data_IF_986022178546
#
_entry.id   IF_986022178546
#
_cell.length_a   1.000
_cell.length_b   1.000
_cell.length_c   1.000
_cell.angle_alpha   90.00
_cell.angle_beta   90.00
_cell.angle_gamma   90.00
#
_symmetry.space_group_name_H-M   'P 1'
#
loop_
_entity.id
_entity.type
_entity.pdbx_description
1 polymer ?
#
# COMPACT_ATOMS: atom_id res chain seq x y z
N UNK A 1 38.00 -5.60 49.91
CA UNK A 1 38.74 -5.81 48.34
C UNK A 1 38.11 -6.06 47.15
N UNK A 2 36.56 -6.34 47.08
CA UNK A 2 35.60 -7.07 46.20
C UNK A 2 34.73 -6.44 45.18
N UNK A 3 34.80 -4.75 45.32
CA UNK A 3 33.92 -4.15 44.27
C UNK A 3 33.66 -4.20 42.84
N UNK A 4 35.23 -4.91 42.13
CA UNK A 4 35.22 -4.72 40.87
C UNK A 4 34.67 -6.04 40.55
N UNK A 5 34.65 -7.14 40.97
CA UNK A 5 34.11 -8.50 40.54
C UNK A 5 32.69 -8.17 40.22
N UNK A 6 31.72 -7.40 41.13
CA UNK A 6 29.97 -7.27 41.53
C UNK A 6 30.09 -6.07 40.40
N UNK A 7 30.54 -4.76 40.02
CA UNK A 7 30.10 -4.26 39.25
C UNK A 7 30.43 -4.80 37.56
N UNK A 8 31.50 -5.73 37.29
CA UNK A 8 31.39 -6.93 35.86
C UNK A 8 30.09 -7.29 35.77
N UNK A 9 29.59 -7.98 36.68
CA UNK A 9 28.60 -9.13 36.51
C UNK A 9 26.93 -8.00 36.61
N UNK A 10 27.28 -7.08 37.06
CA UNK A 10 26.31 -6.18 37.05
C UNK A 10 25.90 -5.64 35.75
N UNK A 11 26.79 -5.03 35.33
CA UNK A 11 27.60 -4.68 33.62
C UNK A 11 26.74 -5.82 32.80
N UNK A 12 27.26 -7.20 32.75
CA UNK A 12 26.97 -7.98 32.00
C UNK A 12 25.90 -8.43 31.62
N UNK A 13 24.30 -8.33 33.38
CA UNK A 13 23.81 -8.40 33.22
C UNK A 13 22.65 -7.63 32.54
N UNK A 14 23.13 -6.06 32.64
CA UNK A 14 22.56 -5.16 32.30
C UNK A 14 22.52 -5.01 30.67
N UNK A 15 23.51 -5.49 30.35
CA UNK A 15 24.07 -5.34 28.63
C UNK A 15 23.41 -7.02 28.15
N UNK A 16 23.21 -7.79 28.54
CA UNK A 16 22.24 -8.97 28.35
C UNK A 16 20.83 -8.76 28.58
N UNK A 17 20.44 -7.69 29.87
CA UNK A 17 18.91 -7.44 29.24
C UNK A 17 18.64 -6.56 28.52
N UNK A 18 19.82 -5.55 27.81
CA UNK A 18 19.78 -4.62 27.03
C UNK A 18 19.21 -5.06 25.38
N UNK A 19 20.01 -6.60 25.12
CA UNK A 19 20.04 -7.21 24.43
C UNK A 19 18.55 -7.85 24.25
N UNK A 20 18.44 -8.73 25.54
CA UNK A 20 17.28 -9.40 25.29
C UNK A 20 16.01 -8.52 24.94
N UNK A 21 16.14 -7.28 25.70
CA UNK A 21 15.01 -5.88 25.40
C UNK A 21 14.91 -5.31 24.35
N UNK A 22 16.38 -5.51 23.39
CA UNK A 22 16.59 -5.21 22.30
C UNK A 22 16.43 -5.66 20.89
N UNK A 23 16.45 -7.01 21.28
CA UNK A 23 15.67 -7.77 19.59
C UNK A 23 14.53 -7.39 19.48
N UNK A 24 14.29 -6.94 18.65
CA UNK A 24 13.61 -6.65 18.03
C UNK A 24 12.44 -8.01 17.41
N UNK A 25 11.32 -7.91 17.68
CA UNK A 25 10.24 -9.22 17.23
C UNK A 25 10.55 -9.32 15.77
N UNK A 26 11.51 -10.34 15.79
CA UNK A 26 11.43 -10.71 14.17
C UNK A 26 10.38 -11.46 14.40
N UNK A 27 9.61 -10.77 13.71
CA UNK A 27 8.04 -11.44 13.39
C UNK A 27 8.38 -12.58 11.72
N UNK A 28 8.98 -13.37 12.26
CA UNK A 28 9.46 -14.37 11.32
C UNK A 28 8.84 -14.42 10.06
N UNK A 29 9.32 -13.87 8.64
CA UNK A 29 8.38 -14.71 7.52
C UNK A 29 7.89 -15.54 7.46
N UNK A 30 6.77 -15.06 6.87
CA UNK A 30 5.77 -16.60 6.70
C UNK A 30 5.69 -17.42 5.70
N UNK A 31 6.27 -18.11 5.39
CA UNK A 31 5.64 -18.21 3.67
C UNK A 31 4.18 -19.02 3.50
N UNK A 32 3.20 -18.57 2.64
CA UNK A 32 2.20 -18.78 1.95
C UNK A 32 1.57 -19.25 0.87
N UNK A 33 0.87 -19.48 0.43
CA UNK A 33 0.40 -19.85 -1.48
C UNK A 33 -0.94 -18.64 -1.37
N UNK A 34 -0.94 -18.00 -2.11
CA UNK A 34 -1.36 -16.66 -2.70
C UNK A 34 -2.96 -17.33 -3.48
N UNK A 35 -3.49 -17.62 -2.69
CA UNK A 35 -5.03 -18.51 -3.13
C UNK A 35 -5.76 -17.27 -4.15
N UNK A 36 -6.03 -16.04 -4.22
CA UNK A 36 -7.08 -15.06 -4.33
C UNK A 36 -5.90 -13.31 -4.67
N UNK A 37 -6.66 -12.99 -5.23
CA UNK A 37 -6.55 -11.40 -5.61
C UNK A 37 -7.12 -10.21 -5.25
N UNK A 38 -7.92 -9.83 -3.65
CA UNK A 38 -8.56 -9.68 -3.31
C UNK A 38 -8.91 -8.20 -4.03
N UNK A 39 -7.76 -7.03 -3.66
CA UNK A 39 -8.00 -5.72 -4.58
C UNK A 39 -6.42 -5.72 -4.96
N UNK A 40 -6.20 -3.99 -5.53
CA UNK A 40 -4.94 -4.12 -6.44
C UNK A 40 -3.80 -3.79 -5.14
N UNK A 41 -4.06 -3.71 -4.13
CA UNK A 41 -3.03 -3.83 -2.73
C UNK A 41 -3.28 -5.04 -1.65
N UNK A 42 -4.66 -5.95 -2.11
CA UNK A 42 -4.84 -7.00 -0.93
C UNK A 42 -4.64 -8.16 -1.55
N UNK A 43 -4.45 -9.53 -0.97
CA UNK A 43 -4.10 -10.58 -1.20
C UNK A 43 -4.97 -11.45 -0.66
N UNK A 44 -5.47 -12.66 -0.84
CA UNK A 44 -5.52 -13.76 -0.31
C UNK A 44 -5.07 -15.23 -0.06
N UNK A 45 -3.80 -15.02 1.38
CA UNK A 45 -2.87 -16.06 1.43
C UNK A 45 -3.03 -16.85 2.25
N UNK A 46 -3.28 -18.15 2.06
CA UNK A 46 -2.68 -19.49 2.81
C UNK A 46 -1.65 -19.75 3.17
N UNK A 47 -1.60 -19.92 4.85
CA UNK A 47 -0.42 -20.21 5.48
C UNK A 47 -0.22 -21.80 5.94
N UNK A 48 -1.41 -22.09 5.54
CA UNK A 48 -1.60 -23.75 6.09
C UNK A 48 -2.46 -23.91 7.21
N UNK A 49 -3.06 -22.87 7.68
CA UNK A 49 -3.53 -22.82 9.19
C UNK A 49 -5.02 -22.94 8.88
N UNK A 50 -5.91 -22.88 7.64
CA UNK A 50 -7.35 -23.23 7.56
C UNK A 50 -7.47 -22.10 6.59
N UNK A 51 -8.43 -20.85 7.21
CA UNK A 51 -8.86 -19.75 6.48
C UNK A 51 -7.77 -18.82 6.11
N UNK A 52 -7.61 -18.31 4.58
CA UNK A 52 -6.74 -17.47 3.84
C UNK A 52 -6.76 -16.52 4.98
N UNK A 53 -5.79 -15.60 4.88
CA UNK A 53 -5.22 -14.22 5.76
C UNK A 53 -5.10 -13.07 4.56
N UNK A 54 -6.19 -12.01 4.92
CA UNK A 54 -6.07 -10.68 4.22
C UNK A 54 -4.65 -10.40 3.99
N UNK A 55 -3.88 -10.08 3.18
CA UNK A 55 -2.41 -9.47 3.20
C UNK A 55 -2.39 -8.18 2.52
N UNK A 56 -2.48 -7.21 2.62
CA UNK A 56 -2.22 -5.72 2.23
C UNK A 56 -0.65 -5.41 2.02
N UNK A 57 -0.80 -5.19 0.64
CA UNK A 57 1.04 -4.70 0.44
C UNK A 57 1.32 -2.99 1.33
N UNK A 58 1.94 -3.30 1.89
CA UNK A 58 2.48 -2.58 3.05
C UNK A 58 3.08 -1.24 1.92
N UNK A 59 3.43 -0.25 2.38
CA UNK A 59 4.18 1.24 1.81
C UNK A 59 3.32 1.60 0.55
N UNK A 60 2.47 0.91 -0.26
CA UNK A 60 2.02 1.28 -1.42
C UNK A 60 0.41 1.98 -1.79
N UNK A 61 0.52 3.04 -2.96
CA UNK A 61 -0.80 3.54 -2.88
C UNK A 61 -1.04 3.08 -3.84
N UNK A 62 -2.28 1.90 -4.40
CA UNK A 62 -2.24 1.64 -6.00
C UNK A 62 -3.25 2.64 -6.88
N UNK A 63 -3.19 2.33 -7.89
CA UNK A 63 -3.77 3.26 -9.16
C UNK A 63 -5.20 3.26 -8.58
N UNK A 64 -5.90 4.26 -8.55
CA UNK A 64 -7.34 4.49 -8.73
C UNK A 64 -7.60 4.19 -9.81
N UNK A 65 -9.06 3.90 -9.41
CA UNK A 65 -9.88 3.78 -11.00
C UNK A 65 -10.09 5.12 -12.14
N UNK A 66 -9.90 5.87 -11.90
CA UNK A 66 -9.61 7.59 -12.70
C UNK A 66 -8.41 7.51 -13.79
N UNK A 67 -7.10 6.44 -13.08
CA UNK A 67 -6.15 6.22 -13.88
C UNK A 67 -6.20 4.60 -14.91
N UNK A 68 -7.85 4.18 -14.77
CA UNK A 68 -7.73 2.85 -15.80
C UNK A 68 -6.71 2.17 -15.69
N UNK A 69 -6.03 1.35 -14.79
CA UNK A 69 -5.23 0.97 -14.55
C UNK A 69 -5.68 -0.62 -13.91
N UNK A 70 -6.54 -0.51 -14.00
CA UNK A 70 -7.05 -2.04 -13.10
C UNK A 70 -7.02 -3.42 -13.77
N UNK A 71 -7.55 -3.16 -14.89
CA UNK A 71 -6.98 -4.51 -15.63
C UNK A 71 -5.64 -4.63 -15.80
N UNK A 72 -4.88 -4.16 -16.11
CA UNK A 72 -3.36 -4.27 -16.47
C UNK A 72 -2.67 -4.66 -14.76
N UNK A 73 -2.95 -3.95 -13.58
CA UNK A 73 -2.57 -4.45 -12.23
C UNK A 73 -3.39 -5.92 -12.29
N UNK A 74 -4.86 -6.08 -12.37
CA UNK A 74 -4.86 -7.44 -11.83
C UNK A 74 -4.22 -8.41 -12.80
N UNK A 75 -4.29 -8.34 -14.13
CA UNK A 75 -3.27 -9.32 -14.79
C UNK A 75 -2.20 -9.67 -13.98
N UNK A 76 -1.13 -8.53 -14.04
CA UNK A 76 -0.02 -8.00 -13.26
C UNK A 76 0.11 -9.44 -12.33
N UNK A 77 -0.51 -8.43 -11.07
CA UNK A 77 -1.06 -9.51 -10.20
C UNK A 77 -1.01 -11.11 -10.16
N UNK A 78 -2.62 -11.52 -10.84
CA UNK A 78 -2.69 -12.39 -10.97
C UNK A 78 -1.48 -14.04 -11.82
N UNK A 79 -1.27 -13.10 -12.81
CA UNK A 79 0.33 -13.79 -13.62
C UNK A 79 1.49 -14.22 -12.45
N UNK A 80 1.70 -13.08 -12.00
CA UNK A 80 2.70 -13.07 -11.29
C UNK A 80 2.63 -13.74 -9.88
N UNK A 81 1.51 -13.64 -8.99
CA UNK A 81 1.31 -14.04 -7.77
C UNK A 81 0.55 -15.79 -7.71
N UNK A 82 -0.94 -15.64 -8.34
CA UNK A 82 -1.85 -16.42 -8.01
C UNK A 82 -1.64 -17.95 -8.23
N UNK A 83 -1.64 -18.43 -6.99
CA UNK A 83 -1.22 -20.17 -6.75
C UNK A 83 0.28 -20.28 -6.38
N UNK A 84 0.98 -19.16 -6.28
CA UNK A 84 2.28 -19.42 -6.13
C UNK A 84 2.53 -19.20 -4.51
N UNK A 85 3.77 -19.99 -4.03
CA UNK A 85 4.49 -19.67 -2.84
C UNK A 85 4.92 -17.97 -2.60
N UNK A 86 5.02 -17.39 -1.56
CA UNK A 86 5.49 -16.06 -1.27
C UNK A 86 5.78 -16.49 0.16
N UNK A 87 6.70 -15.61 0.24
CA UNK A 87 7.29 -15.10 1.95
C UNK A 87 6.69 -13.02 2.12
N UNK A 88 5.75 -13.82 3.51
CA UNK A 88 5.16 -12.90 3.96
C UNK A 88 6.02 -12.07 5.13
N UNK A 89 6.42 -11.18 4.99
CA UNK A 89 6.87 -10.58 6.50
C UNK A 89 6.14 -9.07 6.99
N UNK A 90 5.33 -9.74 7.99
CA UNK A 90 4.39 -8.71 8.74
C UNK A 90 5.06 -7.59 9.28
N UNK A 91 4.41 -6.50 8.84
CA UNK A 91 4.72 -5.02 9.12
C UNK A 91 3.44 -4.19 10.33
N UNK A 92 2.76 -4.78 10.33
CA UNK A 92 1.48 -4.43 10.84
C UNK A 92 0.00 -5.54 11.04
N UNK A 93 0.13 -6.44 12.03
CA UNK A 93 -0.93 -7.29 12.40
C UNK A 93 -2.43 -6.19 13.00
N UNK A 94 -3.38 -5.95 12.37
CA UNK A 94 -4.53 -5.43 12.86
C UNK A 94 -5.65 -7.21 13.22
N UNK A 95 -5.72 -8.10 12.57
CA UNK A 95 -6.23 -8.95 13.48
C UNK A 95 -5.75 -10.43 12.95
N UNK A 96 -6.10 -11.39 13.38
CA UNK A 96 -5.67 -12.79 13.08
C UNK A 96 -6.16 -13.08 11.07
N UNK A 97 -6.80 -12.54 10.89
CA UNK A 97 -7.16 -12.61 9.35
C UNK A 97 -6.96 -11.18 8.45
N UNK A 98 -6.20 -10.23 8.74
CA UNK A 98 -5.31 -9.42 8.57
C UNK A 98 -4.47 -8.54 8.83
N UNK A 99 -3.48 -8.27 7.84
CA UNK A 99 -2.18 -7.90 7.89
C UNK A 99 -1.61 -6.48 7.01
N UNK A 100 -1.06 -5.90 7.25
CA UNK A 100 -0.10 -5.31 6.83
C UNK A 100 1.41 -5.46 6.28
N UNK A 101 2.09 -5.98 5.55
CA UNK A 101 3.07 -7.00 5.19
C UNK A 101 4.44 -6.33 3.61
N UNK A 102 5.47 -6.65 3.59
CA UNK A 102 6.39 -6.98 2.69
C UNK A 102 6.04 -8.44 1.66
N UNK A 103 5.77 -8.39 1.05
CA UNK A 103 5.83 -9.67 0.31
C UNK A 103 6.72 -9.99 -0.67
N UNK A 104 7.47 -11.32 -1.08
CA UNK A 104 8.26 -11.14 -1.98
C UNK A 104 8.22 -12.84 -2.41
N UNK A 105 8.30 -12.95 -3.68
CA UNK A 105 7.88 -14.19 -4.07
C UNK A 105 9.33 -15.27 -3.46
N UNK A 106 9.22 -16.29 -3.95
CA UNK A 106 10.39 -17.49 -3.45
C UNK A 106 11.83 -17.31 -4.43
N UNK A 107 11.38 -16.45 -5.54
CA UNK A 107 12.78 -15.75 -6.38
C UNK A 107 13.25 -14.77 -6.00
N UNK A 108 13.01 -14.43 -4.51
CA UNK A 108 12.87 -12.98 -4.00
C UNK A 108 12.64 -11.67 -4.98
N UNK A 109 12.07 -11.67 -5.40
CA UNK A 109 11.39 -10.29 -6.11
C UNK A 109 10.31 -9.95 -5.06
N UNK A 110 11.00 -8.74 -4.64
CA UNK A 110 9.97 -7.80 -3.66
C UNK A 110 8.74 -7.06 -4.47
N UNK A 111 7.50 -7.78 -4.09
CA UNK A 111 6.06 -7.35 -5.08
C UNK A 111 5.64 -6.09 -4.79
N UNK A 112 6.51 -5.78 -3.77
CA UNK A 112 5.33 -3.77 -3.31
C UNK A 112 6.18 -3.08 -4.22
N UNK A 113 7.40 -3.44 -4.44
CA UNK A 113 8.27 -2.95 -5.27
C UNK A 113 8.31 -2.90 -7.04
N UNK A 114 7.64 -4.12 -7.05
CA UNK A 114 7.50 -4.28 -8.74
C UNK A 114 6.40 -3.61 -8.77
N UNK A 115 5.63 -3.54 -7.99
CA UNK A 115 3.82 -2.91 -8.42
C UNK A 115 4.13 -1.26 -8.46
N UNK A 116 4.99 -0.69 -7.74
CA UNK A 116 5.81 0.51 -7.37
C UNK A 116 6.21 1.03 -9.27
N UNK A 117 7.60 -0.13 -9.29
CA UNK A 117 8.28 0.15 -10.86
C UNK A 117 7.55 0.04 -12.07
N UNK A 118 6.21 -0.98 -11.71
CA UNK A 118 5.64 -0.66 -13.30
C UNK A 118 4.64 0.31 -13.69
N UNK A 119 4.79 1.49 -12.09
CA UNK A 119 3.75 1.97 -12.10
C UNK A 119 2.66 2.00 -11.76
N UNK A 120 2.03 0.65 -11.40
CA UNK A 120 0.45 0.35 -10.69
C UNK A 120 0.76 1.07 -9.44
N UNK A 121 1.38 1.17 -8.55
CA UNK A 121 1.19 1.91 -6.87
C UNK A 121 2.13 2.96 -7.34
N UNK A 122 1.80 4.17 -6.58
CA UNK A 122 2.90 5.26 -5.36
C UNK A 122 3.53 4.40 -4.39
N UNK A 123 4.58 5.12 -4.11
CA UNK A 123 5.33 4.69 -2.38
C UNK A 123 4.71 5.41 -1.83
N UNK A 124 4.25 5.26 -1.30
CA UNK A 124 3.58 6.22 0.37
C UNK A 124 4.42 6.33 1.61
N UNK A 125 5.42 7.27 1.38
CA UNK A 125 6.52 7.88 2.21
C UNK A 125 5.98 7.71 3.50
N UNK A 126 4.79 8.32 3.75
CA UNK A 126 4.86 8.46 5.26
C UNK A 126 4.06 7.18 5.87
N UNK A 127 3.78 6.12 5.20
CA UNK A 127 4.00 4.70 5.90
C UNK A 127 5.49 4.06 5.88
N UNK A 128 5.82 4.53 4.29
CA UNK A 128 7.71 3.33 4.69
C UNK A 128 8.65 4.28 4.10
N UNK A 129 8.86 5.27 4.87
CA UNK A 129 10.12 6.30 4.23
C UNK A 129 11.21 5.37 4.56
N UNK A 130 11.33 4.65 5.27
CA UNK A 130 12.99 4.04 5.19
C UNK A 130 13.10 2.81 3.97
N UNK A 131 11.88 2.69 3.09
CA UNK A 131 11.95 1.77 2.05
C UNK A 131 12.48 2.03 1.12
N UNK A 132 13.85 2.51 0.54
CA UNK A 132 14.89 2.66 -0.63
C UNK A 132 14.22 1.59 -1.34
N UNK A 133 13.69 0.72 -1.62
CA UNK A 133 13.32 -0.29 -2.70
C UNK A 133 12.28 0.30 -3.30
N UNK A 134 11.40 1.00 -2.62
CA UNK A 134 9.94 1.53 -2.99
C UNK A 134 10.41 2.93 -4.01
N UNK A 135 11.19 3.90 -2.73
CA UNK A 135 12.08 4.72 -3.66
C UNK A 135 12.60 4.91 -4.85
N UNK A 136 13.54 3.74 -5.22
CA UNK A 136 14.11 3.82 -6.21
C UNK A 136 13.01 2.98 -7.46
N UNK A 137 12.40 2.04 -6.99
CA UNK A 137 11.05 1.51 -8.23
C UNK A 137 10.24 3.20 -8.69
N UNK A 138 10.03 3.94 -7.65
CA UNK A 138 9.32 5.34 -8.09
C UNK A 138 10.37 5.88 -8.96
N UNK A 139 11.38 6.22 -8.69
CA UNK A 139 12.02 7.30 -9.54
C UNK A 139 12.01 6.32 -10.56
N UNK A 140 13.00 5.31 -11.46
CA UNK A 140 12.49 4.32 -11.76
C UNK A 140 10.81 4.45 -13.04
N UNK A 141 10.23 4.18 -12.43
CA UNK A 141 8.91 4.54 -13.24
C UNK A 141 8.70 5.79 -13.66
N UNK A 142 9.09 6.36 -12.79
CA UNK A 142 8.57 8.25 -13.12
C UNK A 142 9.77 8.40 -14.27
N UNK A 143 10.95 7.80 -14.31
CA UNK A 143 12.43 8.32 -15.38
C UNK A 143 11.45 8.14 -16.95
N UNK A 144 10.47 6.72 -16.50
CA UNK A 144 10.40 5.57 -17.79
C UNK A 144 8.77 5.87 -18.15
N UNK A 145 8.29 7.01 -17.59
CA UNK A 145 6.71 7.19 -17.58
C UNK A 145 5.60 6.12 -17.63
N UNK A 146 5.99 5.43 -16.87
CA UNK A 146 5.42 4.11 -17.06
C UNK A 146 4.17 4.41 -15.72
N UNK A 147 3.07 3.52 -16.07
CA UNK A 147 1.84 3.34 -15.52
C UNK A 147 1.28 4.92 -15.19
N UNK A 148 0.62 5.12 -13.53
CA UNK A 148 0.32 6.27 -13.39
C UNK A 148 1.13 7.33 -13.58
N UNK A 149 2.58 7.33 -14.42
CA UNK A 149 3.69 8.10 -14.77
C UNK A 149 3.76 8.94 -16.19
N UNK A 150 2.73 8.34 -17.15
CA UNK A 150 2.40 8.27 -18.22
C UNK A 150 1.75 9.58 -18.60
N UNK A 151 2.55 10.21 -19.61
CA UNK A 151 1.56 11.83 -20.03
C UNK A 151 0.56 12.13 -20.18
N UNK A 152 -0.02 11.06 -20.86
CA UNK A 152 -1.38 10.88 -21.41
C UNK A 152 -2.86 10.30 -20.62
N UNK A 153 -2.12 9.49 -19.07
CA UNK A 153 -2.83 9.33 -18.00
C UNK A 153 -3.18 10.74 -17.30
N UNK A 154 -1.78 11.65 -17.05
CA UNK A 154 -2.07 13.04 -16.29
C UNK A 154 -2.96 13.94 -16.78
N UNK A 155 -2.66 13.79 -18.36
CA UNK A 155 -3.58 14.75 -18.85
C UNK A 155 -5.23 14.60 -18.87
N UNK A 156 -5.42 13.04 -19.26
CA UNK A 156 -6.81 12.63 -19.07
C UNK A 156 -7.16 13.05 -17.21
N UNK A 157 -6.24 12.80 -16.40
CA UNK A 157 -6.53 13.16 -15.27
C UNK A 157 -7.26 14.66 -15.46
N UNK A 158 -6.20 15.29 -15.14
CA UNK A 158 -6.45 16.89 -15.22
C UNK A 158 -7.75 17.26 -16.37
N UNK A 159 -7.72 16.97 -17.50
CA UNK A 159 -9.25 17.46 -18.25
C UNK A 159 -10.55 17.20 -17.28
N UNK A 160 -10.51 15.75 -17.06
CA UNK A 160 -11.52 15.03 -16.44
C UNK A 160 -11.93 16.39 -14.96
N UNK A 161 -10.43 16.55 -14.57
CA UNK A 161 -10.54 17.72 -13.15
C UNK A 161 -11.31 19.08 -13.75
N UNK A 162 -10.25 19.56 -14.75
CA UNK A 162 -10.84 20.42 -15.19
C UNK A 162 -12.82 20.56 -15.50
N UNK A 163 -13.09 19.76 -16.66
CA UNK A 163 -14.47 19.48 -16.61
C UNK A 163 -15.26 19.67 -15.50
N UNK A 164 -14.75 18.99 -14.20
CA UNK A 164 -15.36 18.65 -12.83
C UNK A 164 -15.50 19.89 -12.29
N UNK A 165 -14.63 21.28 -12.59
CA UNK A 165 -14.60 22.60 -11.68
C UNK A 165 -15.50 23.35 -12.75
N UNK A 166 -15.69 23.04 -13.75
CA UNK A 166 -16.65 24.14 -14.78
C UNK A 166 -17.92 24.07 -14.59
N UNK A 167 -18.56 22.57 -13.56
CA UNK A 167 -19.54 22.81 -13.46
C UNK A 167 -20.31 23.27 -11.97
N UNK A 168 -19.84 24.42 -11.89
CA UNK A 168 -19.76 24.53 -10.29
C UNK A 168 -20.75 25.92 -10.30
N UNK A 169 -20.91 27.07 -11.51
CA UNK A 169 -21.30 27.97 -11.12
C UNK A 169 -22.50 28.98 -11.59
N UNK A 170 -22.72 28.09 -13.10
CA UNK A 170 -23.87 28.32 -13.85
C UNK A 170 -25.25 27.71 -13.75
N UNK A 171 -24.83 26.88 -12.86
CA UNK A 171 -26.65 25.69 -13.16
C UNK A 171 -27.34 26.58 -11.91
N UNK A 172 -26.50 26.78 -10.74
CA UNK A 172 -27.21 27.87 -9.39
C UNK A 172 -28.32 28.88 -10.06
N UNK A 173 -28.08 30.25 -11.17
CA UNK A 173 -27.91 30.92 -11.75
C UNK A 173 -29.49 31.30 -12.64
N UNK A 174 -30.07 29.62 -13.47
CA UNK A 174 -31.19 30.03 -13.94
C UNK A 174 -32.52 28.65 -13.14
N UNK A 175 -32.50 28.95 -12.05
CA UNK A 175 -33.58 28.89 -10.87
C UNK A 175 -34.02 30.29 -10.78
N UNK A 176 -34.34 31.40 -12.11
CA UNK A 176 -35.46 32.07 -11.90
C UNK A 176 -36.47 31.49 -11.08
N UNK A 177 -36.67 31.76 -10.24
CA UNK A 177 -37.90 31.38 -9.42
C UNK A 177 -38.87 32.40 -10.27
N UNK A 178 -39.86 31.89 -11.06
CA UNK A 178 -41.39 32.94 -11.55
C UNK A 178 -42.13 33.77 -10.81
N UNK A 179 -42.15 34.93 -10.62
CA UNK A 179 -42.32 35.75 -9.89
C UNK A 179 -43.95 36.02 -9.87
N UNK A 180 -44.72 34.73 -10.18
CA UNK A 180 -46.17 34.89 -10.29
C UNK A 180 -46.81 34.17 -9.11
N UNK A 181 -46.38 34.21 -8.15
CA UNK A 181 -47.19 33.60 -7.04
C UNK A 181 -47.39 34.52 -5.59
N UNK A 182 -47.27 36.27 -5.82
CA UNK A 182 -47.54 37.40 -5.05
C UNK A 182 -48.75 37.61 -5.34
N UNK A 183 -50.00 37.49 -5.44
CA UNK A 183 -50.95 37.41 -5.06
C UNK A 183 -52.09 36.39 -4.38
N UNK A 184 -52.80 36.64 -3.15
CA UNK A 184 -54.26 36.05 -3.09
C UNK A 184 -54.02 34.91 -2.06
N UNK A 185 -53.77 35.08 -0.65
CA UNK A 185 -54.78 35.29 0.11
C UNK A 185 -55.17 35.89 1.50
N UNK A 186 -56.23 36.51 1.74
CA UNK A 186 -56.57 37.37 3.07
C UNK A 186 -56.69 36.15 4.01
#
# INVERSE_FOLDING_TARGET
MTIVPILVVVAIVILAMYFLLNKKSDEKDREGVVKDILQKDALAIDFGGGRPVVVKLFGISPATEAEMLDEKIFAFLEESLRGKRVSVKPVSVASAELMSAEVRTLGGEYVNAAMVRHGFARWQVSEASADGALGEAQQLAQAQKLGIWNPAIIQLLEDKRNAAGEMSDEDVANLEVDPEERDSKE
#
